data_IF_453804626271
#
_entry.id   IF_453804626271
#
_cell.length_a   1.000
_cell.length_b   1.000
_cell.length_c   1.000
_cell.angle_alpha   90.00
_cell.angle_beta   90.00
_cell.angle_gamma   90.00
#
_symmetry.space_group_name_H-M   'P 1'
#
loop_
_entity.id
_entity.type
_entity.pdbx_description
1 polymer ?
#
# COMPACT_ATOMS: atom_id res chain seq x y z
N UNK A 1 -5.35 -2.80 -2.11
CA UNK A 1 -6.07 -1.39 -2.12
C UNK A 1 -7.67 -1.99 -2.47
N UNK A 2 -8.90 -1.62 -1.56
CA UNK A 2 -9.68 -2.06 -1.91
C UNK A 2 -10.80 -0.77 -2.13
N UNK A 3 -12.42 -1.08 -2.47
CA UNK A 3 -13.47 0.07 -2.48
C UNK A 3 -14.50 -0.86 -2.79
N UNK A 4 -15.74 -0.32 -2.31
CA UNK A 4 -17.52 -0.52 -2.02
C UNK A 4 -18.02 0.76 -2.78
N UNK A 5 -18.93 0.61 -3.59
CA UNK A 5 -19.61 1.54 -4.24
C UNK A 5 -21.58 0.89 -4.35
N UNK A 6 -22.24 1.94 -4.06
CA UNK A 6 -23.74 1.85 -3.82
C UNK A 6 -24.09 1.49 -5.01
N UNK A 7 -22.82 2.70 -6.06
CA UNK A 7 -23.33 2.14 -7.73
C UNK A 7 -23.14 1.54 -8.73
N UNK A 8 -23.06 1.54 -9.48
CA UNK A 8 -22.27 0.97 -10.92
C UNK A 8 -21.08 1.38 -10.30
N UNK A 9 -20.29 -0.08 -10.84
CA UNK A 9 -18.27 0.42 -10.67
C UNK A 9 -17.60 1.55 -10.61
N UNK A 10 -16.56 1.69 -9.88
CA UNK A 10 -16.04 3.03 -9.64
C UNK A 10 -14.77 2.99 -8.92
N UNK A 11 -13.49 3.57 -9.41
CA UNK A 11 -12.08 3.33 -9.21
C UNK A 11 -11.82 4.58 -8.48
N UNK A 12 -12.91 5.75 -8.08
CA UNK A 12 -12.02 7.12 -8.09
C UNK A 12 -11.84 7.07 -6.19
N UNK A 13 -12.06 5.90 -5.52
CA UNK A 13 -11.87 6.07 -4.08
C UNK A 13 -10.41 5.08 -3.94
N UNK A 14 -10.23 4.01 -4.85
CA UNK A 14 -8.92 3.22 -4.42
C UNK A 14 -7.73 3.96 -5.68
N UNK A 15 -7.91 4.95 -6.93
CA UNK A 15 -7.02 6.03 -7.01
C UNK A 15 -6.33 6.90 -5.98
N UNK A 16 -7.29 7.66 -5.54
CA UNK A 16 -6.88 8.35 -4.26
C UNK A 16 -6.28 7.64 -3.46
N UNK A 17 -6.63 6.55 -2.67
CA UNK A 17 -5.75 6.01 -2.04
C UNK A 17 -4.43 5.29 -2.68
N UNK A 18 -4.30 5.11 -3.49
CA UNK A 18 -3.28 4.82 -4.30
C UNK A 18 -1.94 5.85 -4.42
N UNK A 19 -2.33 7.14 -4.63
CA UNK A 19 -1.73 8.21 -4.76
C UNK A 19 -0.95 8.40 -2.93
N UNK A 20 -2.30 7.86 -1.92
CA UNK A 20 -2.01 8.83 -0.99
C UNK A 20 -1.15 7.36 -0.32
N UNK A 21 -0.95 5.77 -0.67
CA UNK A 21 -0.11 4.93 -0.67
C UNK A 21 1.59 5.57 -0.97
N UNK A 22 1.56 6.06 -2.26
CA UNK A 22 2.90 6.83 -2.04
C UNK A 22 3.58 7.80 -1.59
N UNK A 23 2.48 9.00 -1.18
CA UNK A 23 2.91 9.94 -0.10
C UNK A 23 3.27 9.17 1.38
N UNK A 24 2.99 8.20 1.51
CA UNK A 24 3.11 7.33 2.92
C UNK A 24 4.25 6.44 2.45
N UNK A 25 4.86 6.43 1.72
CA UNK A 25 6.13 5.76 0.98
C UNK A 25 5.92 4.17 1.42
N UNK A 26 4.61 3.35 0.66
CA UNK A 26 4.17 2.45 1.23
C UNK A 26 4.17 1.43 -0.03
N UNK A 27 4.56 0.27 0.04
CA UNK A 27 4.55 -0.40 -1.55
C UNK A 27 2.89 -0.45 -2.07
N UNK A 28 2.01 -0.07 -2.79
CA UNK A 28 0.98 -0.29 -3.12
C UNK A 28 1.29 -1.27 -3.82
N UNK A 29 0.25 -2.08 -3.83
CA UNK A 29 0.35 -3.83 -5.05
C UNK A 29 -0.07 -3.31 -5.78
N UNK A 30 0.14 -3.80 -7.23
CA UNK A 30 -0.89 -3.68 -8.15
C UNK A 30 -2.14 -3.76 -8.37
N UNK A 31 -2.46 -5.28 -7.59
CA UNK A 31 -3.76 -5.45 -7.77
C UNK A 31 -4.73 -4.65 -6.70
N UNK A 32 -5.90 -4.44 -6.93
CA UNK A 32 -7.18 -3.92 -6.18
C UNK A 32 -8.61 -4.53 -6.89
N UNK A 33 -9.62 -4.55 -5.56
CA UNK A 33 -11.11 -4.49 -5.73
C UNK A 33 -11.59 -3.22 -6.09
N UNK A 34 -12.25 -3.52 -6.41
CA UNK A 34 -13.73 -2.58 -6.60
C UNK A 34 -15.19 -3.07 -6.41
N UNK A 35 -15.73 -3.27 -5.38
CA UNK A 35 -16.89 -4.01 -5.96
C UNK A 35 -18.32 -3.06 -6.05
N UNK A 36 -19.28 -3.15 -7.25
CA UNK A 36 -20.06 -2.49 -7.29
C UNK A 36 -21.74 -2.93 -6.78
N UNK A 37 -22.72 -2.17 -6.31
CA UNK A 37 -23.65 -2.91 -5.59
C UNK A 37 -23.37 -3.42 -4.84
N UNK A 38 -22.50 -3.60 -3.60
CA UNK A 38 -22.38 -4.33 -2.55
C UNK A 38 -23.75 -5.14 -1.70
N UNK A 39 -24.93 -4.30 -1.68
CA UNK A 39 -25.72 -4.82 -1.31
C UNK A 39 -26.75 -5.79 -1.98
N UNK A 40 -26.06 -6.40 -3.12
CA UNK A 40 -26.35 -7.66 -3.97
C UNK A 40 -25.80 -8.51 -3.77
N UNK A 41 -24.40 -8.16 -3.29
CA UNK A 41 -23.29 -9.09 -3.48
C UNK A 41 -22.91 -9.57 -2.15
N UNK A 42 -23.65 -9.40 -0.45
CA UNK A 42 -23.57 -9.99 0.67
C UNK A 42 -24.80 -10.26 0.74
N UNK A 43 -24.80 -11.67 1.64
CA UNK A 43 -26.09 -12.34 2.00
C UNK A 43 -26.75 -11.73 3.53
N UNK A 44 -27.95 -12.48 3.54
CA UNK A 44 -28.31 -11.82 5.39
C UNK A 44 -27.56 -11.53 6.69
N UNK A 45 -26.10 -12.73 6.18
CA UNK A 45 -25.18 -13.34 7.60
C UNK A 45 -23.95 -12.25 7.58
N UNK A 46 -24.19 -11.10 6.11
CA UNK A 46 -22.86 -10.41 5.98
C UNK A 46 -21.76 -10.98 5.37
N UNK A 47 -22.09 -12.08 4.49
CA UNK A 47 -21.11 -13.06 4.23
C UNK A 47 -21.24 -12.62 2.64
N UNK A 48 -19.79 -12.49 1.82
CA UNK A 48 -19.96 -11.90 0.46
C UNK A 48 -20.26 -13.29 -0.22
N UNK A 49 -21.36 -13.10 -1.29
CA UNK A 49 -21.87 -14.18 -2.04
C UNK A 49 -20.69 -14.85 -3.18
N UNK A 50 -20.14 -16.09 -3.32
CA UNK A 50 -19.74 -16.44 -4.36
C UNK A 50 -19.89 -15.74 -6.00
N UNK A 51 -18.90 -14.77 -6.17
CA UNK A 51 -18.78 -14.06 -7.40
C UNK A 51 -17.46 -13.19 -8.17
N UNK A 52 -17.67 -13.12 -9.24
CA UNK A 52 -15.98 -12.88 -9.64
C UNK A 52 -15.34 -11.34 -8.84
N UNK A 53 -16.41 -10.34 -7.71
CA UNK A 53 -15.77 -9.64 -6.73
C UNK A 53 -15.16 -10.69 -6.34
N UNK A 54 -15.62 -11.32 -5.37
CA UNK A 54 -15.25 -12.43 -4.22
C UNK A 54 -13.65 -13.05 -4.80
N UNK A 55 -13.55 -13.34 -5.85
CA UNK A 55 -12.44 -13.92 -6.37
C UNK A 55 -11.26 -13.09 -6.57
N UNK A 56 -11.99 -11.39 -7.16
CA UNK A 56 -10.77 -10.37 -7.10
C UNK A 56 -9.65 -9.90 -5.67
N UNK A 57 -11.24 -10.17 -4.50
CA UNK A 57 -10.72 -10.25 -2.94
C UNK A 57 -9.71 -10.85 -2.63
N UNK A 58 -9.80 -12.38 -3.35
CA UNK A 58 -8.95 -13.57 -2.91
C UNK A 58 -7.51 -13.25 -3.41
N UNK A 59 -7.72 -12.99 -4.66
CA UNK A 59 -6.36 -12.33 -5.52
C UNK A 59 -5.60 -11.15 -4.75
N UNK A 60 -6.37 -10.37 -4.50
CA UNK A 60 -5.45 -8.97 -3.65
C UNK A 60 -4.51 -9.49 -2.71
N UNK A 61 -5.52 -10.43 -1.48
CA UNK A 61 -5.30 -10.79 -0.32
C UNK A 61 -4.04 -11.79 -0.96
N UNK A 62 -3.94 -12.70 -1.57
CA UNK A 62 -2.90 -13.88 -1.92
C UNK A 62 -1.98 -12.58 -2.47
N UNK A 63 -1.89 -11.95 -3.29
CA UNK A 63 -0.68 -10.54 -3.90
C UNK A 63 -0.26 -10.04 -2.54
N UNK A 64 -1.02 -9.18 -1.86
CA UNK A 64 -0.29 -8.75 -0.58
C UNK A 64 0.43 -9.48 0.38
N UNK A 65 -0.08 -10.80 0.76
CA UNK A 65 0.65 -11.55 1.70
C UNK A 65 2.05 -12.16 0.73
N UNK A 66 2.19 -12.20 -0.45
CA UNK A 66 2.98 -13.11 -1.34
C UNK A 66 4.14 -11.67 -1.35
N UNK A 67 3.79 -10.33 -1.58
CA UNK A 67 4.68 -8.93 -1.43
C UNK A 67 5.09 -8.64 -0.07
N UNK A 68 4.23 -8.88 1.01
CA UNK A 68 4.45 -8.76 2.52
C UNK A 68 5.91 -9.39 3.00
N UNK A 69 6.04 -11.12 2.78
CA UNK A 69 6.70 -11.93 2.97
C UNK A 69 7.73 -11.39 1.80
N UNK A 70 7.66 -11.00 0.81
CA UNK A 70 9.01 -10.67 -0.01
C UNK A 70 9.85 -9.57 0.29
N UNK A 71 9.16 -8.27 0.99
CA UNK A 71 9.81 -7.41 1.22
C UNK A 71 9.90 -6.73 2.87
N UNK A 72 9.37 -7.23 3.51
CA UNK A 72 9.21 -7.48 5.11
C UNK A 72 10.78 -7.44 5.54
N UNK A 73 11.49 -8.79 5.50
CA UNK A 73 12.70 -8.94 5.53
C UNK A 73 14.12 -7.40 5.05
N UNK A 74 13.37 -7.07 3.66
CA UNK A 74 14.37 -6.31 3.33
C UNK A 74 14.39 -4.60 3.57
N UNK A 75 13.00 -4.62 4.20
CA UNK A 75 12.71 -3.12 4.13
C UNK A 75 13.70 -2.48 4.36
N UNK A 76 14.49 -2.58 5.47
CA UNK A 76 15.56 -1.46 5.63
C UNK A 76 16.33 -0.64 4.61
N UNK A 77 17.08 -1.94 3.89
CA UNK A 77 17.96 -1.85 2.41
C UNK A 77 17.21 -1.16 1.69
N UNK A 78 16.08 -1.72 1.28
CA UNK A 78 15.14 -1.01 0.04
C UNK A 78 14.88 0.57 0.48
N UNK A 79 14.53 1.00 2.29
CA UNK A 79 14.57 2.05 2.28
C UNK A 79 15.82 3.10 2.86
N UNK A 80 16.77 2.46 2.67
CA UNK A 80 18.20 3.16 2.43
C UNK A 80 18.88 4.21 1.66
N UNK A 81 18.21 5.65 1.98
CA UNK A 81 18.46 6.20 0.35
C UNK A 81 19.67 6.68 0.23
N UNK A 82 20.18 7.27 -1.16
CA UNK A 82 21.04 7.70 -0.70
C UNK A 82 21.58 9.49 -0.79
N UNK A 83 20.34 10.01 -1.00
CA UNK A 83 20.16 11.47 -0.69
C UNK A 83 20.26 11.41 1.24
N UNK A 84 19.50 10.41 1.95
CA UNK A 84 19.26 10.52 3.30
C UNK A 84 20.72 10.13 4.03
N UNK A 85 21.61 9.27 2.94
CA UNK A 85 23.46 9.03 3.91
C UNK A 85 23.89 10.32 3.15
N UNK A 86 24.19 10.71 2.36
CA UNK A 86 24.54 12.28 2.15
C UNK A 86 24.34 13.39 3.07
N UNK A 87 22.81 13.48 3.31
CA UNK A 87 22.50 14.52 4.15
C UNK A 87 23.39 14.15 5.64
N UNK A 88 23.25 12.64 6.38
CA UNK A 88 23.71 12.86 7.72
C UNK A 88 25.76 12.38 7.56
N UNK A 89 26.32 12.21 6.46
CA UNK A 89 27.58 12.77 6.14
C UNK A 89 28.06 14.54 6.66
N UNK A 90 26.64 15.32 5.88
CA UNK A 90 27.38 16.33 5.96
C UNK A 90 27.43 16.82 7.43
N UNK A 91 26.13 16.64 7.76
CA UNK A 91 25.73 16.72 9.38
C UNK A 91 26.73 16.28 10.73
N UNK A 92 27.75 15.12 9.96
CA UNK A 92 28.70 14.33 10.43
C UNK A 92 29.61 15.60 10.70
N UNK A 93 30.42 15.66 9.63
CA UNK A 93 31.84 16.76 9.22
C UNK A 93 31.12 17.86 9.87
N UNK A 94 29.98 18.63 10.17
CA UNK A 94 29.49 19.71 11.06
C UNK A 94 29.56 19.87 12.26
N UNK A 95 29.44 18.64 12.91
CA UNK A 95 29.45 18.28 14.15
C UNK A 95 31.46 17.66 14.63
N UNK A 96 31.52 17.59 13.64
CA UNK A 96 33.37 17.37 14.03
C UNK A 96 34.36 18.26 13.98
N UNK A 97 33.94 19.79 12.90
CA UNK A 97 33.99 21.03 12.85
C UNK A 97 33.85 21.60 14.08
N UNK A 98 32.59 21.30 14.67
CA UNK A 98 32.45 22.12 15.48
C UNK A 98 32.98 21.79 17.28
N UNK A 99 33.63 20.37 17.62
CA UNK A 99 34.23 19.67 18.43
C UNK A 99 35.59 20.00 18.45
N UNK A 100 36.36 21.05 17.50
CA UNK A 100 37.64 21.01 17.07
C UNK A 100 38.22 22.31 17.21
N UNK A 101 37.45 23.37 17.84
CA UNK A 101 37.41 24.80 18.28
C UNK A 101 37.52 24.89 19.89
#
# INVERSE_FOLDING_TARGET
MMQVSGGSQSFNAINQLRVLGRWMRMITIPNQSSVAKPFQEFDADGRMKPSSYYDRVVDVCEELAKFTLLTRDASSYLTDRYSERKEEAEKLEQRVSLKSI
#
